data_IF_425933828980
#
_entry.id   IF_425933828980
#
_cell.length_a   1.000
_cell.length_b   1.000
_cell.length_c   1.000
_cell.angle_alpha   90.00
_cell.angle_beta   90.00
_cell.angle_gamma   90.00
#
_symmetry.space_group_name_H-M   'P 1'
#
loop_
_entity.id
_entity.type
_entity.pdbx_description
1 polymer ?
#
# COMPACT_ATOMS: atom_id res chain seq x y z
N UNK A 1 -20.67 3.47 20.98
CA UNK A 1 -20.55 3.26 19.77
C UNK A 1 -19.45 3.07 19.69
N UNK A 2 -18.86 1.71 19.22
CA UNK A 2 -17.38 2.04 18.75
C UNK A 2 -17.13 1.56 17.18
N UNK A 3 -16.22 2.34 16.80
CA UNK A 3 -16.12 2.71 15.43
C UNK A 3 -14.97 1.10 14.98
N UNK A 4 -15.21 -0.26 14.41
CA UNK A 4 -14.29 -0.97 14.18
C UNK A 4 -12.67 -0.38 13.14
N UNK A 5 -11.80 -0.03 13.52
CA UNK A 5 -11.11 0.05 12.65
C UNK A 5 -10.39 -1.25 11.91
N UNK A 6 -11.23 -1.44 10.83
CA UNK A 6 -10.39 -2.86 10.33
C UNK A 6 -9.08 -2.23 9.42
N UNK A 7 -7.84 -2.86 9.93
CA UNK A 7 -6.53 -2.46 9.34
C UNK A 7 -6.47 -3.28 7.84
N UNK A 8 -6.29 -2.64 6.95
CA UNK A 8 -5.97 -3.36 5.61
C UNK A 8 -4.31 -3.38 5.02
N UNK A 9 -4.21 -4.60 5.52
CA UNK A 9 -3.04 -4.81 5.27
C UNK A 9 -2.36 -4.74 3.84
N UNK A 10 -1.41 -3.85 3.30
CA UNK A 10 -0.61 -3.97 1.68
C UNK A 10 0.77 -4.72 2.20
N UNK A 11 0.75 -5.87 1.28
CA UNK A 11 2.43 -6.61 1.25
C UNK A 11 2.93 -5.83 -0.07
N UNK A 12 4.10 -5.73 0.50
CA UNK A 12 5.06 -5.09 -0.71
C UNK A 12 5.86 -6.95 -1.08
N UNK A 13 5.39 -6.98 -2.40
CA UNK A 13 6.43 -7.88 -2.61
C UNK A 13 7.93 -7.60 -3.33
N UNK A 14 9.11 -7.67 -2.99
CA UNK A 14 10.19 -7.36 -3.70
C UNK A 14 11.50 -8.58 -3.65
N UNK A 15 11.64 -8.66 -4.30
CA UNK A 15 13.32 -9.77 -4.84
C UNK A 15 14.34 -9.16 -5.18
N UNK A 16 15.34 -9.85 -4.13
CA UNK A 16 16.74 -9.39 -4.22
C UNK A 16 17.47 -9.78 -5.50
N UNK A 17 18.13 -8.98 -5.84
CA UNK A 17 19.31 -9.53 -6.68
C UNK A 17 20.74 -8.78 -6.65
N UNK A 18 22.06 -9.49 -5.82
CA UNK A 18 23.15 -8.86 -5.69
C UNK A 18 24.05 -8.72 -6.82
N UNK A 19 24.90 -7.82 -7.29
CA UNK A 19 26.03 -8.50 -7.70
C UNK A 19 26.63 -7.23 -7.70
N UNK A 20 28.22 -7.70 -7.14
CA UNK A 20 29.15 -6.28 -7.27
C UNK A 20 30.22 -6.03 -8.19
N UNK A 21 31.12 -4.92 -8.45
CA UNK A 21 32.35 -4.59 -8.64
C UNK A 21 32.35 -4.25 -10.23
N UNK A 22 32.78 -3.14 -10.66
CA UNK A 22 34.46 -2.78 -10.98
C UNK A 22 34.24 -1.18 -11.46
N UNK A 23 34.92 -0.25 -11.32
CA UNK A 23 35.71 1.16 -11.93
C UNK A 23 36.27 1.09 -12.99
N UNK A 24 36.15 1.72 -13.92
CA UNK A 24 37.80 2.59 -14.43
C UNK A 24 37.01 4.32 -14.60
N UNK A 25 37.95 4.96 -14.26
CA UNK A 25 38.02 6.56 -13.60
C UNK A 25 37.96 7.59 -15.23
N UNK A 26 37.44 8.07 -14.87
CA UNK A 26 37.11 10.00 -15.22
C UNK A 26 37.61 10.58 -16.47
N UNK A 27 36.43 10.78 -16.96
CA UNK A 27 36.57 12.63 -17.41
C UNK A 27 35.32 13.50 -17.11
N UNK A 28 35.92 14.88 -16.93
CA UNK A 28 35.02 16.08 -15.91
C UNK A 28 34.28 17.03 -16.93
N UNK A 29 33.03 16.82 -17.33
CA UNK A 29 32.69 17.69 -18.09
C UNK A 29 31.26 18.70 -17.04
N UNK A 30 31.07 19.86 -16.45
CA UNK A 30 30.09 20.48 -16.33
C UNK A 30 29.35 20.53 -16.43
N UNK A 31 28.00 19.71 -16.56
CA UNK A 31 26.56 19.81 -16.67
C UNK A 31 25.76 19.76 -15.33
N UNK A 32 25.11 20.66 -15.72
CA UNK A 32 24.28 20.98 -13.97
C UNK A 32 23.63 19.34 -13.39
N UNK A 33 24.70 19.34 -12.37
CA UNK A 33 24.33 17.90 -11.64
C UNK A 33 22.70 17.68 -11.02
N UNK A 34 21.60 17.17 -11.64
CA UNK A 34 20.40 16.78 -11.21
C UNK A 34 21.46 16.14 -10.11
N UNK A 35 20.55 16.77 -8.47
CA UNK A 35 20.28 16.59 -7.33
C UNK A 35 19.94 14.69 -7.28
N UNK A 36 20.51 13.92 -7.85
CA UNK A 36 20.36 12.55 -7.79
C UNK A 36 20.64 12.15 -5.98
N UNK A 37 19.63 12.49 -5.43
CA UNK A 37 19.09 11.78 -3.94
C UNK A 37 19.61 10.54 -3.73
N UNK A 38 20.78 10.13 -3.61
CA UNK A 38 21.11 8.85 -2.91
C UNK A 38 21.57 8.74 -1.96
N UNK A 39 20.53 9.52 -1.18
CA UNK A 39 20.52 9.20 0.24
C UNK A 39 20.05 7.88 0.87
N UNK A 40 20.65 7.25 1.54
CA UNK A 40 20.15 6.41 2.06
C UNK A 40 19.20 6.93 3.22
N UNK A 41 17.94 6.02 2.96
CA UNK A 41 16.47 6.47 3.37
C UNK A 41 16.65 6.33 5.05
N UNK A 42 17.13 6.92 5.73
CA UNK A 42 16.75 6.77 7.22
C UNK A 42 15.49 7.21 7.82
N UNK A 43 14.98 6.37 8.58
CA UNK A 43 13.73 6.71 9.08
C UNK A 43 14.12 7.62 10.19
N UNK A 44 13.90 8.86 10.01
CA UNK A 44 14.06 9.78 11.36
C UNK A 44 12.78 10.37 11.87
N UNK A 45 11.48 10.10 11.84
CA UNK A 45 10.45 10.11 12.28
C UNK A 45 9.82 10.44 13.61
N UNK A 46 10.99 9.48 14.15
CA UNK A 46 11.51 9.36 16.18
C UNK A 46 12.39 10.57 16.44
N UNK A 47 13.18 10.89 15.28
CA UNK A 47 14.21 11.80 16.08
C UNK A 47 14.09 13.41 15.23
N UNK A 48 12.97 13.19 14.86
CA UNK A 48 12.87 15.29 14.00
C UNK A 48 11.52 15.42 15.09
N UNK A 49 11.65 16.98 14.84
CA UNK A 49 11.09 17.93 15.80
C UNK A 49 9.47 17.77 15.37
N UNK A 50 8.19 17.83 15.91
CA UNK A 50 7.15 18.25 16.00
C UNK A 50 6.78 18.76 14.77
N UNK A 51 7.46 19.92 14.68
CA UNK A 51 7.12 20.78 13.51
C UNK A 51 7.22 20.09 12.24
N UNK A 52 8.88 19.63 12.12
CA UNK A 52 9.31 18.29 10.68
C UNK A 52 8.17 17.84 10.58
N UNK A 53 7.78 16.80 11.20
CA UNK A 53 6.66 15.66 11.19
C UNK A 53 5.13 16.22 10.86
N UNK A 54 5.04 17.60 11.22
CA UNK A 54 4.22 18.08 10.56
C UNK A 54 4.23 18.45 9.40
N UNK A 55 5.22 19.33 8.80
CA UNK A 55 6.00 19.43 7.43
C UNK A 55 5.72 18.00 6.50
N UNK A 56 6.21 16.60 6.95
CA UNK A 56 6.27 15.93 6.37
C UNK A 56 4.81 14.67 6.39
N UNK A 57 4.00 15.40 7.18
CA UNK A 57 1.89 15.03 6.89
C UNK A 57 1.98 15.72 5.81
N UNK A 58 2.11 17.05 6.29
CA UNK A 58 1.22 18.33 4.93
C UNK A 58 1.66 17.69 3.44
N UNK A 59 3.15 17.29 3.48
CA UNK A 59 3.39 17.38 2.05
C UNK A 59 3.33 15.96 1.21
N UNK A 60 3.41 15.01 2.17
CA UNK A 60 2.16 13.45 1.86
C UNK A 60 1.18 13.79 1.51
N UNK A 61 -0.16 14.39 2.41
CA UNK A 61 -1.14 15.04 2.27
C UNK A 61 -1.39 15.28 1.08
N UNK A 62 -0.63 16.34 0.49
CA UNK A 62 -0.89 17.14 -0.72
C UNK A 62 -0.52 16.37 -1.90
N UNK A 63 0.58 15.47 -1.93
CA UNK A 63 0.72 14.30 -2.65
C UNK A 63 -0.28 13.24 -3.11
N UNK A 64 -0.63 12.79 -2.46
CA UNK A 64 -1.88 12.09 -2.30
C UNK A 64 -3.36 12.57 -2.30
N UNK A 65 -3.62 13.95 -2.18
CA UNK A 65 -4.65 14.26 -2.33
C UNK A 65 -4.57 15.86 -3.18
N UNK A 66 -4.85 15.74 -4.11
CA UNK A 66 -4.91 16.81 -5.39
C UNK A 66 -6.22 17.05 -5.77
N UNK A 67 -6.44 18.31 -6.67
CA UNK A 67 -7.59 18.48 -7.03
C UNK A 67 -8.23 17.17 -7.87
N UNK A 68 -7.92 16.14 -8.62
CA UNK A 68 -7.81 14.99 -9.00
C UNK A 68 -8.83 13.96 -8.60
N UNK A 69 -8.28 14.11 -6.94
CA UNK A 69 -8.53 13.22 -6.60
C UNK A 69 -10.00 12.89 -6.28
N UNK A 70 -10.31 11.24 -7.00
CA UNK A 70 -11.88 11.11 -6.99
C UNK A 70 -11.97 10.41 -5.67
N UNK A 71 -13.28 11.18 -4.48
CA UNK A 71 -13.67 10.10 -2.71
C UNK A 71 -14.44 9.58 -3.19
N UNK A 72 -15.37 9.96 -4.45
CA UNK A 72 -16.26 8.74 -4.50
C UNK A 72 -16.86 8.77 -6.07
N UNK A 73 -16.62 7.22 -6.79
CA UNK A 73 -17.17 7.15 -8.02
C UNK A 73 -18.54 7.34 -8.33
N UNK A 74 -19.02 7.23 -9.30
CA UNK A 74 -20.52 7.24 -8.93
C UNK A 74 -20.56 5.50 -9.41
N UNK A 75 -21.09 4.66 -8.62
CA UNK A 75 -21.29 3.53 -8.26
C UNK A 75 -21.93 2.88 -8.99
N UNK A 76 -22.92 2.97 -10.15
CA UNK A 76 -23.14 2.12 -11.50
C UNK A 76 -21.87 1.64 -12.51
N UNK A 77 -21.03 3.00 -12.49
CA UNK A 77 -20.04 2.79 -13.32
C UNK A 77 -18.80 2.41 -12.65
N UNK A 78 -18.47 2.23 -11.57
CA UNK A 78 -17.50 1.58 -10.78
C UNK A 78 -17.97 0.32 -11.07
N UNK A 79 -18.99 -0.32 -10.36
CA UNK A 79 -19.41 -1.54 -10.57
C UNK A 79 -19.49 -1.92 -12.14
N UNK A 80 -19.22 -1.60 -13.18
CA UNK A 80 -19.88 -1.80 -14.25
C UNK A 80 -17.89 -1.72 -14.76
N UNK A 81 -17.51 -1.00 -14.55
CA UNK A 81 -15.83 -1.22 -14.40
C UNK A 81 -15.40 -2.53 -13.96
N UNK A 82 -15.42 -2.95 -12.57
CA UNK A 82 -14.93 -3.97 -12.14
C UNK A 82 -16.38 -5.27 -11.94
N UNK A 83 -17.05 -5.53 -12.99
CA UNK A 83 -18.08 -6.58 -13.28
C UNK A 83 -17.30 -7.84 -13.12
N UNK A 84 -16.59 -8.19 -13.87
CA UNK A 84 -16.04 -9.28 -13.71
C UNK A 84 -15.04 -10.12 -12.40
N UNK A 85 -14.82 -9.05 -11.50
CA UNK A 85 -14.10 -8.61 -9.99
C UNK A 85 -14.93 -8.86 -8.85
N UNK A 86 -16.14 -8.37 -9.26
CA UNK A 86 -17.16 -8.02 -8.30
C UNK A 86 -17.76 -9.13 -7.37
N UNK A 87 -17.35 -10.76 -7.84
CA UNK A 87 -17.48 -11.92 -7.31
C UNK A 87 -16.10 -12.51 -8.02
N UNK A 88 -15.14 -13.23 -7.03
CA UNK A 88 -14.39 -14.08 -7.18
C UNK A 88 -14.78 -14.98 -8.05
N UNK A 89 -14.89 -15.75 -9.40
CA UNK A 89 -15.24 -17.09 -9.77
C UNK A 89 -14.01 -18.10 -9.10
N UNK A 90 -13.28 -17.42 -8.73
CA UNK A 90 -12.06 -18.55 -8.52
C UNK A 90 -11.99 -18.35 -6.50
N UNK A 91 -13.37 -18.18 -6.01
CA UNK A 91 -12.79 -18.05 -4.44
C UNK A 91 -12.53 -19.14 -3.82
N UNK A 92 -12.95 -20.50 -4.13
CA UNK A 92 -12.84 -21.11 -3.26
C UNK A 92 -11.32 -21.80 -3.41
N UNK A 93 -10.57 -21.58 -4.42
CA UNK A 93 -9.56 -21.86 -4.86
C UNK A 93 -8.08 -21.00 -4.27
N UNK A 94 -8.74 -19.43 -4.64
CA UNK A 94 -7.66 -18.64 -3.39
C UNK A 94 -8.42 -19.05 -2.18
N UNK A 95 -9.38 -18.96 -1.13
CA UNK A 95 -9.59 -19.27 -0.58
C UNK A 95 -8.35 -20.30 0.12
N UNK A 96 -8.80 -21.62 -0.44
CA UNK A 96 -8.03 -22.66 0.08
C UNK A 96 -6.43 -22.62 -0.14
N UNK A 97 -5.93 -21.81 -1.03
CA UNK A 97 -4.42 -21.30 -1.54
C UNK A 97 -3.80 -20.53 -0.49
N UNK A 98 -4.71 -19.62 0.15
CA UNK A 98 -4.25 -19.00 1.35
C UNK A 98 -5.05 -19.41 2.49
N UNK A 99 -5.19 -20.13 3.11
CA UNK A 99 -5.39 -20.71 4.32
C UNK A 99 -4.54 -21.66 4.04
N UNK A 100 -4.02 -22.05 2.91
CA UNK A 100 -2.45 -22.82 3.36
C UNK A 100 -1.33 -22.19 3.20
N UNK A 101 -1.00 -20.94 3.62
CA UNK A 101 -0.09 -20.34 3.67
C UNK A 101 0.46 -20.02 1.87
N UNK A 102 0.14 -20.06 1.03
CA UNK A 102 0.27 -19.87 -0.29
C UNK A 102 0.13 -18.45 -0.41
N UNK A 103 1.17 -17.38 -0.76
CA UNK A 103 1.71 -15.88 -1.24
C UNK A 103 1.58 -15.81 -2.69
N UNK A 104 2.08 -16.51 -3.18
CA UNK A 104 2.18 -16.37 -5.08
C UNK A 104 2.01 -17.86 -5.61
N UNK A 105 1.10 -17.32 -6.93
CA UNK A 105 1.03 -18.50 -7.74
C UNK A 105 2.16 -17.85 -9.18
N UNK A 106 1.54 -19.11 -10.29
CA UNK A 106 2.05 -18.06 -11.47
C UNK A 106 1.45 -16.96 -12.51
N UNK A 107 0.44 -16.77 -11.57
CA UNK A 107 -0.55 -15.88 -11.90
C UNK A 107 -1.52 -14.78 -10.84
N UNK A 108 -1.12 -15.03 -9.74
CA UNK A 108 -1.52 -14.33 -8.98
C UNK A 108 -0.28 -14.30 -7.97
N UNK A 109 -0.73 -13.08 -7.09
CA UNK A 109 -0.09 -12.58 -5.85
C UNK A 109 -1.33 -12.29 -4.74
N UNK A 110 -1.10 -13.48 -3.98
CA UNK A 110 -2.48 -13.65 -2.64
C UNK A 110 -1.97 -13.56 -1.29
N UNK A 111 -2.95 -12.64 -0.44
CA UNK A 111 -2.45 -11.95 0.86
C UNK A 111 -3.93 -12.67 2.01
N UNK A 112 -3.90 -13.36 2.69
CA UNK A 112 -4.61 -13.74 4.03
C UNK A 112 -4.91 -12.58 5.03
N UNK A 113 -5.96 -12.44 5.43
CA UNK A 113 -6.71 -11.66 6.82
C UNK A 113 -7.17 -12.55 7.51
N UNK A 114 -6.42 -12.39 9.08
CA UNK A 114 -7.05 -13.90 9.99
C UNK A 114 -7.51 -12.81 11.36
N UNK A 115 -8.60 -13.48 11.87
CA UNK A 115 -8.68 -12.97 13.13
C UNK A 115 -8.26 -14.49 13.84
N UNK A 116 -8.16 -13.77 14.98
CA UNK A 116 -7.44 -14.65 16.40
C UNK A 116 -6.85 -15.76 15.49
N UNK A 117 -5.61 -15.38 14.49
CA UNK A 117 -4.18 -16.06 14.22
C UNK A 117 -5.13 -17.41 13.34
N UNK A 118 -6.10 -18.04 13.36
CA UNK A 118 -6.58 -19.02 12.31
C UNK A 118 -7.53 -19.00 11.61
N UNK A 119 -8.60 -18.01 11.76
CA UNK A 119 -10.12 -17.40 10.91
C UNK A 119 -9.42 -16.72 9.85
N UNK A 120 -9.52 -17.63 8.77
CA UNK A 120 -10.03 -16.42 7.52
C UNK A 120 -10.69 -15.91 7.23
N UNK A 121 -10.81 -14.26 7.55
CA UNK A 121 -12.02 -13.73 7.03
C UNK A 121 -11.84 -12.93 5.91
N UNK A 122 -11.00 -12.79 5.06
CA UNK A 122 -10.46 -12.34 4.05
C UNK A 122 -9.44 -12.64 3.26
N UNK A 123 -9.49 -12.49 2.00
CA UNK A 123 -8.47 -12.36 1.22
C UNK A 123 -7.72 -11.16 0.15
N UNK A 124 -7.21 -10.85 -0.06
CA UNK A 124 -6.37 -10.37 -1.45
C UNK A 124 -5.61 -10.84 -2.77
N UNK A 125 -6.07 -10.30 -3.90
CA UNK A 125 -5.92 -11.44 -4.83
C UNK A 125 -5.11 -10.11 -5.93
N UNK A 126 -4.10 -9.89 -6.35
CA UNK A 126 -3.42 -9.15 -7.28
C UNK A 126 -3.02 -10.18 -8.47
N UNK A 127 -3.74 -9.60 -9.89
CA UNK A 127 -3.48 -10.45 -10.81
C UNK A 127 -1.74 -10.11 -11.48
N UNK A 128 -0.94 -10.93 -11.74
CA UNK A 128 0.30 -10.55 -12.46
C UNK A 128 0.45 -10.08 -13.75
N UNK A 129 -0.76 -9.91 -14.45
CA UNK A 129 -0.78 -9.23 -15.73
C UNK A 129 -1.70 -7.83 -14.99
N UNK A 130 -1.68 -7.73 -14.16
CA UNK A 130 -2.27 -5.94 -14.12
C UNK A 130 -1.79 -5.94 -12.22
N UNK A 131 -0.87 -5.71 -12.63
CA UNK A 131 0.02 -5.37 -11.33
C UNK A 131 -0.51 -4.22 -10.39
N UNK A 132 -1.30 -2.94 -11.03
CA UNK A 132 -1.55 -1.91 -10.53
C UNK A 132 -3.33 -1.90 -9.45
N UNK A 133 -3.71 -2.76 -9.57
CA UNK A 133 -4.37 -3.28 -8.93
C UNK A 133 -4.98 -4.81 -7.96
N UNK A 134 -5.28 -4.13 -7.07
CA UNK A 134 -5.40 -5.40 -5.82
C UNK A 134 -7.27 -5.70 -5.12
N UNK A 135 -7.55 -6.74 -5.28
CA UNK A 135 -8.95 -7.00 -5.09
C UNK A 135 -9.40 -7.71 -3.92
N UNK A 136 -9.58 -7.27 -2.58
CA UNK A 136 -10.00 -7.40 -1.38
C UNK A 136 -11.43 -8.15 -1.25
N UNK A 137 -11.35 -9.65 -1.09
CA UNK A 137 -12.78 -10.32 -0.68
C UNK A 137 -13.00 -11.02 0.26
N UNK A 138 -14.30 -10.84 1.12
CA UNK A 138 -14.84 -11.55 2.06
C UNK A 138 -14.27 -13.34 1.70
N UNK A 139 -14.67 -14.24 2.75
CA UNK A 139 -14.21 -15.21 3.18
C UNK A 139 -15.42 -16.18 1.85
N UNK A 140 -16.40 -15.36 1.14
CA UNK A 140 -17.15 -15.34 0.22
C UNK A 140 -16.82 -15.53 -1.04
N UNK A 141 -15.88 -14.84 -1.43
CA UNK A 141 -15.19 -14.22 -2.17
C UNK A 141 -16.36 -12.73 -2.97
N UNK A 142 -17.33 -12.52 -2.12
CA UNK A 142 -17.86 -11.08 -2.56
C UNK A 142 -16.52 -10.27 -2.40
N UNK A 143 -16.33 -9.21 -3.27
CA UNK A 143 -15.57 -7.97 -3.34
C UNK A 143 -15.97 -6.96 -2.33
N UNK A 144 -15.30 -6.83 -1.55
CA UNK A 144 -14.78 -5.47 -0.22
C UNK A 144 -14.60 -4.69 -0.74
N UNK A 145 -13.21 -4.28 -1.40
CA UNK A 145 -12.53 -3.08 -1.71
C UNK A 145 -11.28 -3.37 -2.64
N UNK A 146 -10.85 -2.24 -3.06
CA UNK A 146 -10.21 -2.13 -4.67
C UNK A 146 -9.05 -1.66 -4.43
N UNK A 147 -7.62 -1.72 -4.53
CA UNK A 147 -6.55 -0.86 -4.34
C UNK A 147 -6.20 -0.46 -5.71
N UNK A 148 -6.18 0.77 -5.44
CA UNK A 148 -5.32 1.29 -7.37
C UNK A 148 -3.84 2.05 -6.54
N UNK A 149 -3.43 1.46 -7.65
CA UNK A 149 -1.69 1.53 -7.17
C UNK A 149 -1.31 3.23 -8.62
N UNK A 150 -0.30 3.83 -8.34
CA UNK A 150 -0.09 4.77 -9.19
C UNK A 150 1.11 4.10 -10.17
N UNK A 151 1.31 4.76 -11.12
CA UNK A 151 1.99 4.14 -12.37
C UNK A 151 3.01 4.06 -12.36
N UNK A 152 4.02 4.52 -10.87
CA UNK A 152 5.17 3.89 -10.77
C UNK A 152 5.56 2.77 -9.93
N UNK A 153 4.09 2.58 -9.57
CA UNK A 153 4.59 0.86 -8.84
C UNK A 153 5.03 -0.61 -10.45
N UNK A 154 5.86 -0.95 -9.78
CA UNK A 154 6.25 -1.80 -8.41
C UNK A 154 7.07 -0.62 -7.67
N UNK A 155 7.99 -0.28 -8.75
CA UNK A 155 9.15 1.27 -7.93
C UNK A 155 8.92 1.94 -7.41
N UNK A 156 9.74 2.16 -6.56
CA UNK A 156 8.96 3.51 -5.15
C UNK A 156 10.29 5.01 -5.63
N UNK A 157 9.10 5.82 -4.79
CA UNK A 157 7.78 6.19 -4.15
C UNK A 157 6.57 5.73 -4.87
N UNK A 158 5.61 5.26 -4.71
CA UNK A 158 4.22 4.72 -4.98
C UNK A 158 3.31 5.34 -4.16
N UNK A 159 1.87 5.42 -4.90
CA UNK A 159 0.70 5.77 -4.07
C UNK A 159 -0.10 4.66 -3.77
N UNK A 160 -0.82 3.94 -3.06
CA UNK A 160 -2.71 3.50 -3.13
C UNK A 160 -3.36 4.38 -2.82
N UNK A 161 -4.34 4.41 -3.63
CA UNK A 161 -6.26 4.55 -3.13
C UNK A 161 -6.60 3.39 -2.88
N UNK A 162 -7.45 3.24 -1.51
CA UNK A 162 -8.39 2.31 -1.50
C UNK A 162 -9.76 2.85 -1.71
N UNK A 163 -10.21 1.89 -2.64
CA UNK A 163 -11.46 1.91 -2.83
C UNK A 163 -12.98 1.06 -1.78
N UNK A 164 -13.99 1.33 -1.30
CA UNK A 164 -15.51 -0.12 -1.23
C UNK A 164 -15.65 -0.46 -2.52
N UNK A 165 -16.17 -1.28 -2.57
CA UNK A 165 -16.67 -2.08 -3.68
C UNK A 165 -18.22 -0.74 -4.36
N UNK A 166 -18.63 -0.18 -3.74
CA UNK A 166 -19.02 1.05 -3.87
C UNK A 166 -18.40 2.51 -4.79
N UNK A 167 -17.19 2.26 -5.20
CA UNK A 167 -16.68 3.21 -5.36
C UNK A 167 -16.06 4.62 -4.08
N UNK A 168 -16.33 4.29 -3.46
CA UNK A 168 -15.93 5.31 -2.07
C UNK A 168 -15.12 4.97 -1.62
N UNK A 169 -14.02 5.83 -1.49
CA UNK A 169 -12.27 6.17 -0.74
C UNK A 169 -12.94 5.52 0.50
N UNK A 170 -11.57 5.24 1.34
CA UNK A 170 -11.52 4.75 2.79
C UNK A 170 -10.23 5.05 3.07
N UNK A 171 -9.10 4.65 1.85
CA UNK A 171 -7.72 5.20 2.85
C UNK A 171 -6.72 5.81 1.65
N UNK A 172 -6.19 6.40 1.59
CA UNK A 172 -4.26 6.50 0.76
C UNK A 172 -3.44 6.19 1.52
N UNK A 173 -2.33 5.74 1.05
CA UNK A 173 -1.20 5.32 1.40
C UNK A 173 0.03 5.91 0.67
N UNK A 174 1.56 6.68 0.96
CA UNK A 174 2.09 7.23 0.36
C UNK A 174 2.88 5.96 0.62
N UNK A 175 3.86 5.23 -0.77
CA UNK A 175 5.20 4.21 -0.14
C UNK A 175 6.58 4.58 -0.02
N UNK A 176 7.32 5.07 0.45
CA UNK A 176 8.38 5.62 0.64
C UNK A 176 9.75 4.82 -0.01
N UNK A 177 9.72 3.43 0.60
CA UNK A 177 10.18 2.65 0.37
C UNK A 177 9.74 0.79 1.06
N UNK A 178 10.12 -0.23 0.75
CA UNK A 178 9.77 -1.47 1.58
C UNK A 178 9.43 -1.37 3.06
N UNK A 179 9.89 -0.45 3.59
CA UNK A 179 9.81 -0.32 4.82
C UNK A 179 9.14 1.43 5.05
N UNK A 180 9.04 2.08 4.59
CA UNK A 180 8.27 3.46 4.85
C UNK A 180 7.22 4.06 4.19
N UNK A 181 5.91 3.81 4.60
CA UNK A 181 4.67 4.35 4.25
C UNK A 181 3.57 5.28 5.44
N UNK A 182 3.16 6.48 4.99
CA UNK A 182 2.40 7.11 5.14
C UNK A 182 1.25 6.96 5.07
N UNK A 183 0.23 6.80 6.25
CA UNK A 183 -1.31 6.83 6.00
C UNK A 183 -2.38 7.49 6.27
N UNK A 184 -3.23 8.07 5.33
CA UNK A 184 -4.30 8.30 5.27
C UNK A 184 -5.51 8.40 5.12
N UNK A 185 -6.45 8.71 5.96
CA UNK A 185 -7.94 7.86 6.57
C UNK A 185 -8.99 9.15 4.72
N UNK A 186 -9.58 8.56 4.59
CA UNK A 186 -10.44 8.90 3.47
C UNK A 186 -10.66 11.15 3.81
N UNK A 187 -10.45 11.48 4.63
CA UNK A 187 -11.07 12.83 5.53
C UNK A 187 -9.67 13.39 5.13
N UNK A 188 -8.83 12.54 4.92
CA UNK A 188 -7.24 13.50 4.72
C UNK A 188 -6.60 13.32 5.96
N UNK A 189 -7.21 12.78 6.89
CA UNK A 189 -6.69 12.69 8.34
C UNK A 189 -5.05 12.12 8.40
N UNK A 190 -4.42 12.52 9.07
CA UNK A 190 -3.41 11.55 8.81
C UNK A 190 -3.00 10.19 10.08
N UNK A 191 -3.39 8.85 9.90
CA UNK A 191 -3.94 7.87 10.87
C UNK A 191 -2.29 7.20 11.33
N UNK A 192 -1.02 7.90 11.03
CA UNK A 192 0.25 7.06 11.18
C UNK A 192 1.38 6.56 10.27
N UNK A 193 2.27 6.94 10.38
CA UNK A 193 3.72 6.50 9.46
C UNK A 193 3.98 4.97 10.15
N UNK A 194 4.40 3.85 9.46
CA UNK A 194 4.83 2.77 9.15
C UNK A 194 6.54 2.85 8.63
N UNK A 195 7.07 2.47 10.09
CA UNK A 195 8.54 1.95 9.57
C UNK A 195 8.20 0.52 10.12
N UNK A 196 8.61 -0.51 8.97
CA UNK A 196 8.78 -1.54 9.20
C UNK A 196 7.70 -2.42 9.36
N UNK A 197 7.75 -2.92 11.06
CA UNK A 197 6.42 -3.78 11.33
C UNK A 197 5.39 -2.46 12.58
N UNK A 198 6.25 -1.69 12.72
CA UNK A 198 5.48 -0.37 13.77
C UNK A 198 5.06 0.49 12.72
N UNK A 199 3.70 0.93 13.54
CA UNK A 199 2.98 2.52 13.06
C UNK A 199 3.13 3.09 14.68
N UNK A 200 3.70 4.56 13.69
CA UNK A 200 4.02 5.94 14.71
C UNK A 200 3.03 7.08 14.65
N UNK A 201 2.33 7.38 15.45
CA UNK A 201 1.53 8.65 15.01
C UNK A 201 1.82 9.73 14.85
N UNK A 202 1.26 10.67 14.67
CA UNK A 202 1.73 11.97 14.67
C UNK A 202 2.88 12.43 15.92
N UNK A 203 2.65 12.47 17.16
CA UNK A 203 3.46 12.23 17.95
C UNK A 203 4.71 11.24 18.22
N UNK A 204 4.85 10.39 17.02
CA UNK A 204 6.06 9.51 16.96
C UNK A 204 6.05 8.90 18.52
N UNK A 205 4.57 8.73 18.95
CA UNK A 205 4.19 7.31 19.47
C UNK A 205 4.02 6.19 18.85
N UNK A 206 4.61 4.86 19.36
CA UNK A 206 3.77 3.81 18.23
C UNK A 206 2.86 3.06 19.11
N UNK A 207 1.59 3.41 17.62
CA UNK A 207 0.26 2.93 18.07
C UNK A 207 0.02 1.08 17.88
N UNK A 208 0.77 0.83 16.79
CA UNK A 208 0.43 -0.43 16.13
C UNK A 208 1.57 -0.99 16.05
N UNK A 209 1.34 -2.77 15.63
CA UNK A 209 1.99 -3.32 15.27
C UNK A 209 2.07 -4.45 14.25
N UNK A 210 2.66 -4.80 13.54
CA UNK A 210 2.50 -5.51 12.29
C UNK A 210 3.02 -7.02 11.95
N UNK A 211 2.25 -8.08 11.70
CA UNK A 211 3.18 -9.26 12.02
C UNK A 211 3.66 -9.87 10.66
N UNK A 212 3.33 -8.97 9.20
CA UNK A 212 3.99 -9.58 7.87
C UNK A 212 4.79 -8.60 7.59
N UNK A 213 5.98 -8.32 7.96
CA UNK A 213 6.64 -6.87 6.95
C UNK A 213 7.62 -7.89 6.62
#
# INVERSE_FOLDING_TARGET
MKKFIILMCLLVLGKAGVAADIEPSKTVENVPSEIVLTGNLVFDWLDITQVERDAVIDKYKSELFDENTVYKYKKKDFRAEYKDFLKDKDYKRHYMLVRNGVKETDKENLCGFYYKDNLLISYAVQYKNELRTVYYYDAMGKLRYIDKFSENYPNFPYMSKQYRANGSLVSAIYFISHDMQYMYEEDQKFKGAWYKDKMYDRHAKQVLTRTNW
#
